data_IF_577721607021
#
_entry.id   IF_577721607021
#
_cell.length_a   1.000
_cell.length_b   1.000
_cell.length_c   1.000
_cell.angle_alpha   90.00
_cell.angle_beta   90.00
_cell.angle_gamma   90.00
#
_symmetry.space_group_name_H-M   'P 1'
#
loop_
_entity.id
_entity.type
_entity.pdbx_description
1 polymer ?
#
# COMPACT_ATOMS: atom_id res chain seq x y z
N UNK A 1 7.22 -23.32 47.40
CA UNK A 1 6.73 -23.44 46.03
C UNK A 1 6.41 -22.22 45.17
N UNK A 2 7.54 -21.15 45.04
CA UNK A 2 7.19 -20.08 44.11
C UNK A 2 7.00 -20.26 42.94
N UNK A 3 5.93 -19.95 42.16
CA UNK A 3 5.33 -19.54 40.96
C UNK A 3 6.22 -18.66 40.44
N UNK A 4 7.11 -19.23 39.48
CA UNK A 4 7.15 -18.29 38.36
C UNK A 4 6.39 -18.08 37.47
N UNK A 5 6.12 -16.94 37.67
CA UNK A 5 5.30 -15.88 36.73
C UNK A 5 6.28 -16.11 35.03
N UNK A 6 5.61 -16.57 34.50
CA UNK A 6 6.23 -16.44 32.96
C UNK A 6 6.23 -15.22 32.79
N UNK A 7 7.31 -14.26 32.82
CA UNK A 7 7.47 -12.99 31.92
C UNK A 7 7.05 -13.38 30.44
N UNK A 8 6.02 -12.85 30.04
CA UNK A 8 5.14 -13.42 28.76
C UNK A 8 5.55 -11.56 27.99
N UNK A 9 6.94 -11.54 27.39
CA UNK A 9 7.07 -10.16 27.02
C UNK A 9 5.85 -10.10 25.60
N UNK A 10 5.07 -9.35 25.55
CA UNK A 10 4.01 -8.62 24.64
C UNK A 10 5.20 -8.39 23.16
N UNK A 11 4.88 -8.90 22.41
CA UNK A 11 5.43 -8.54 21.08
C UNK A 11 4.88 -6.81 20.45
N UNK A 12 5.42 -6.06 20.28
CA UNK A 12 4.86 -4.31 19.76
C UNK A 12 4.22 -4.98 18.65
N UNK A 13 2.81 -4.11 18.58
CA UNK A 13 2.25 -4.24 17.14
C UNK A 13 3.20 -4.20 16.08
N UNK A 14 4.29 -2.62 16.12
CA UNK A 14 4.58 -2.74 14.56
C UNK A 14 5.75 -3.65 14.96
N UNK A 15 5.96 -4.15 15.71
CA UNK A 15 6.97 -6.11 15.41
C UNK A 15 6.46 -6.65 14.70
N UNK A 16 5.06 -6.84 14.81
CA UNK A 16 4.12 -7.93 14.72
C UNK A 16 3.80 -7.80 13.26
N UNK A 17 3.41 -6.65 12.72
CA UNK A 17 3.39 -5.54 11.34
C UNK A 17 4.28 -6.23 10.42
N UNK A 18 5.58 -5.55 10.66
CA UNK A 18 6.47 -5.20 9.77
C UNK A 18 6.55 -6.90 8.77
N UNK A 19 6.72 -8.04 9.49
CA UNK A 19 7.33 -9.39 8.66
C UNK A 19 5.86 -8.88 7.41
N UNK A 20 4.94 -9.14 7.31
CA UNK A 20 3.70 -9.08 6.67
C UNK A 20 3.59 -7.80 6.04
N UNK A 21 4.30 -6.55 6.21
CA UNK A 21 4.36 -5.63 5.52
C UNK A 21 5.62 -5.46 4.57
N UNK A 22 6.35 -5.99 4.81
CA UNK A 22 7.85 -6.39 4.41
C UNK A 22 7.38 -7.71 3.04
N UNK A 23 6.90 -8.76 3.15
CA UNK A 23 6.38 -9.80 2.68
C UNK A 23 5.59 -8.80 1.23
N UNK A 24 4.50 -8.46 1.62
CA UNK A 24 3.55 -7.52 0.99
C UNK A 24 4.09 -6.84 0.00
N UNK A 25 5.11 -6.09 0.31
CA UNK A 25 5.96 -5.02 -0.67
C UNK A 25 6.94 -5.89 -1.45
N UNK A 26 7.82 -6.82 -0.71
CA UNK A 26 8.42 -7.56 -2.40
C UNK A 26 7.56 -7.79 -2.75
N UNK A 27 6.38 -8.62 -2.89
CA UNK A 27 5.29 -9.38 -3.69
C UNK A 27 4.79 -8.36 -4.44
N UNK A 28 4.11 -7.01 -3.90
CA UNK A 28 4.19 -5.95 -5.16
C UNK A 28 4.80 -5.69 -5.73
N UNK A 29 6.34 -5.33 -5.50
CA UNK A 29 7.64 -4.97 -6.02
C UNK A 29 7.70 -6.07 -7.65
N UNK A 30 7.72 -7.09 -7.33
CA UNK A 30 7.66 -8.28 -8.30
C UNK A 30 6.43 -7.96 -9.62
N UNK A 31 5.39 -7.97 -9.07
CA UNK A 31 3.95 -6.81 -10.13
C UNK A 31 4.14 -5.78 -10.65
N UNK A 32 4.88 -4.90 -9.96
CA UNK A 32 5.54 -3.28 -10.68
C UNK A 32 6.58 -3.75 -11.81
N UNK A 33 7.48 -4.11 -11.82
CA UNK A 33 8.76 -5.00 -12.39
C UNK A 33 7.96 -4.96 -13.55
N UNK A 34 6.87 -6.27 -14.08
CA UNK A 34 6.40 -6.46 -14.54
C UNK A 34 5.53 -5.89 -15.89
N UNK A 35 5.19 -4.49 -15.43
CA UNK A 35 4.73 -3.44 -16.01
C UNK A 35 5.02 -3.20 -17.54
N UNK A 36 4.68 -3.25 -17.90
CA UNK A 36 4.69 -2.96 -19.47
C UNK A 36 4.79 -1.52 -20.02
N UNK A 37 5.76 -0.48 -20.15
CA UNK A 37 5.99 0.66 -20.09
C UNK A 37 5.07 1.37 -21.64
N UNK A 38 5.44 0.57 -22.38
CA UNK A 38 4.53 0.65 -24.07
C UNK A 38 3.03 0.57 -23.84
N UNK A 39 3.04 0.17 -22.55
CA UNK A 39 0.76 -0.31 -22.25
C UNK A 39 0.73 0.56 -21.37
N UNK A 40 0.94 1.53 -20.78
CA UNK A 40 0.65 2.55 -19.56
C UNK A 40 -0.32 3.03 -19.99
N UNK A 41 -1.25 3.27 -21.26
CA UNK A 41 -2.20 3.58 -21.82
C UNK A 41 -3.50 2.82 -21.84
N UNK A 42 -3.23 1.30 -21.74
CA UNK A 42 -4.03 0.81 -22.06
C UNK A 42 -4.98 0.52 -20.95
N UNK A 43 -5.88 0.04 -21.03
CA UNK A 43 -7.34 -0.28 -19.94
C UNK A 43 -7.64 -1.80 -20.74
N UNK A 44 -8.93 -2.24 -19.63
CA UNK A 44 -9.69 -2.99 -20.21
C UNK A 44 -11.00 -2.36 -20.15
N UNK A 45 -11.26 -1.73 -19.47
CA UNK A 45 -12.99 -0.86 -20.02
C UNK A 45 -12.48 0.76 -19.77
N UNK A 46 -13.77 1.09 -20.57
CA UNK A 46 -13.85 2.94 -20.40
C UNK A 46 -13.83 3.53 -18.95
N UNK A 47 -14.31 2.71 -18.43
CA UNK A 47 -14.57 3.36 -16.88
C UNK A 47 -13.04 2.67 -15.96
N UNK A 48 -12.41 2.11 -16.21
CA UNK A 48 -11.14 1.31 -15.30
C UNK A 48 -10.10 2.39 -15.65
N UNK A 49 -9.51 2.40 -14.63
CA UNK A 49 -7.78 2.71 -14.72
C UNK A 49 -6.74 2.58 -15.99
N UNK A 50 -6.26 3.22 -16.42
CA UNK A 50 -5.37 2.91 -17.25
C UNK A 50 -4.41 1.84 -16.56
N UNK A 51 -3.33 0.80 -16.96
CA UNK A 51 -2.45 0.50 -16.54
C UNK A 51 -1.57 0.67 -15.69
N UNK A 52 -0.80 2.16 -16.32
CA UNK A 52 0.03 3.30 -15.90
C UNK A 52 -0.62 3.80 -14.68
N UNK A 53 -1.68 4.17 -14.84
CA UNK A 53 -2.28 4.68 -13.59
C UNK A 53 -2.96 3.93 -12.10
N UNK A 54 -2.85 2.88 -12.41
CA UNK A 54 -3.08 1.75 -11.74
C UNK A 54 -1.97 0.95 -11.09
N UNK A 55 -0.79 1.12 -12.04
CA UNK A 55 0.50 0.74 -11.49
C UNK A 55 0.92 1.97 -10.13
N UNK A 56 1.00 2.94 -11.05
CA UNK A 56 0.95 4.36 -10.35
C UNK A 56 0.78 4.26 -8.80
N UNK A 57 -0.46 3.81 -8.75
CA UNK A 57 -1.65 4.01 -7.68
C UNK A 57 -1.06 2.73 -6.23
N UNK A 58 -1.13 1.98 -6.76
CA UNK A 58 -0.42 0.58 -6.00
C UNK A 58 1.11 1.13 -5.16
N UNK A 59 1.71 2.01 -6.50
CA UNK A 59 2.89 2.67 -5.78
C UNK A 59 2.62 3.79 -4.87
N UNK A 60 1.91 4.62 -5.11
CA UNK A 60 1.64 5.84 -3.99
C UNK A 60 1.10 5.62 -3.02
N UNK A 61 0.48 4.40 -2.37
CA UNK A 61 -0.45 3.62 -1.57
C UNK A 61 0.23 3.47 -0.07
N UNK A 62 1.63 3.29 -0.06
CA UNK A 62 2.43 3.49 0.90
C UNK A 62 3.20 4.87 1.65
N UNK A 63 2.91 5.48 1.10
CA UNK A 63 3.07 6.93 0.87
C UNK A 63 1.93 7.56 1.79
N UNK A 64 0.84 6.96 2.47
CA UNK A 64 -0.10 7.00 3.35
C UNK A 64 0.25 7.02 4.98
N UNK A 65 1.43 6.05 4.59
CA UNK A 65 1.67 5.75 5.77
C UNK A 65 2.38 6.97 7.22
N UNK A 66 3.26 7.56 6.53
CA UNK A 66 3.65 8.81 7.53
C UNK A 66 2.64 9.51 7.32
N UNK A 67 1.85 10.03 6.54
CA UNK A 67 0.27 10.84 7.04
C UNK A 67 -0.65 10.14 7.97
N UNK A 68 -0.76 8.85 7.87
CA UNK A 68 -1.33 8.19 9.18
C UNK A 68 -0.92 8.51 10.26
N UNK A 69 0.40 8.39 10.64
CA UNK A 69 1.25 8.02 12.08
C UNK A 69 1.51 9.32 12.56
N UNK A 70 1.59 10.23 11.66
CA UNK A 70 2.39 11.92 12.04
C UNK A 70 1.26 12.77 11.86
N UNK A 71 0.05 12.66 11.69
CA UNK A 71 -1.47 13.47 12.10
C UNK A 71 -2.37 13.19 12.46
N UNK A 72 -3.40 14.33 12.96
CA UNK A 72 -4.66 13.59 13.34
C UNK A 72 -6.12 13.41 12.27
N UNK A 73 -5.37 13.83 10.86
CA UNK A 73 -6.63 13.87 9.87
C UNK A 73 -6.02 14.25 8.97
N UNK A 74 -6.80 14.18 7.82
CA UNK A 74 -6.50 14.26 6.15
C UNK A 74 -7.53 14.47 5.55
N UNK A 75 -7.65 15.79 4.82
CA UNK A 75 -8.76 16.09 3.85
C UNK A 75 -8.28 16.06 2.69
N UNK A 76 -8.46 15.18 1.84
CA UNK A 76 -8.30 14.88 0.50
C UNK A 76 -8.97 15.97 -0.41
N UNK A 77 -10.19 16.56 -0.50
CA UNK A 77 -10.59 17.32 -0.89
C UNK A 77 -11.50 18.95 0.35
N UNK A 78 -9.85 19.23 0.61
CA UNK A 78 -10.43 20.55 1.56
C UNK A 78 -11.18 21.86 0.98
N UNK A 79 -12.25 22.56 1.52
CA UNK A 79 -12.84 23.49 0.54
C UNK A 79 -12.02 24.67 0.28
N UNK A 80 -12.38 25.00 -1.38
CA UNK A 80 -11.46 26.10 -2.32
C UNK A 80 -9.93 25.76 -2.43
N UNK A 81 -9.64 24.35 -2.01
CA UNK A 81 -8.42 23.81 -2.86
C UNK A 81 -9.11 23.24 -4.23
N UNK A 82 -7.94 23.32 -4.78
CA UNK A 82 -7.90 22.43 -6.67
C UNK A 82 -8.38 20.81 -6.17
N UNK A 83 -9.23 20.13 -6.99
CA UNK A 83 -9.01 18.85 -6.82
C UNK A 83 -7.98 17.92 -7.21
N UNK A 84 -7.84 17.29 -6.09
CA UNK A 84 -6.42 16.20 -6.70
C UNK A 84 -6.34 15.49 -7.51
N UNK A 85 -5.48 16.43 -8.70
CA UNK A 85 -5.05 15.50 -10.24
C UNK A 85 -4.46 14.45 -9.98
N UNK A 86 -4.58 13.02 -10.00
CA UNK A 86 -4.09 11.85 -9.98
C UNK A 86 -2.59 11.98 -10.73
N UNK A 87 -1.51 11.71 -10.33
CA UNK A 87 -0.45 11.02 -11.34
C UNK A 87 -0.17 10.29 -11.79
N UNK A 88 0.74 9.56 -13.18
CA UNK A 88 0.91 8.34 -13.58
C UNK A 88 2.05 8.68 -13.29
N UNK A 89 3.14 7.79 -13.15
CA UNK A 89 4.20 7.70 -14.03
C UNK A 89 4.63 7.93 -14.92
N UNK A 90 6.07 8.34 -15.96
CA UNK A 90 6.60 8.48 -17.31
C UNK A 90 6.84 7.07 -17.40
N UNK A 91 7.58 6.79 -16.63
CA UNK A 91 8.46 5.59 -16.53
C UNK A 91 8.35 4.10 -16.09
N UNK A 92 8.29 2.58 -16.38
CA UNK A 92 8.93 1.81 -14.97
C UNK A 92 9.79 2.54 -14.15
N UNK A 93 11.17 3.28 -14.50
CA UNK A 93 11.89 3.41 -13.56
C UNK A 93 10.94 4.25 -12.14
N UNK A 94 10.44 5.30 -13.04
CA UNK A 94 10.25 6.24 -12.32
C UNK A 94 8.79 5.27 -11.46
N UNK A 95 8.18 4.56 -11.88
CA UNK A 95 7.28 3.84 -10.91
C UNK A 95 7.89 3.17 -9.72
N UNK A 96 8.81 2.18 -10.08
CA UNK A 96 9.74 1.62 -9.07
C UNK A 96 10.16 2.27 -7.98
N UNK A 97 11.12 3.55 -8.63
CA UNK A 97 11.75 4.49 -7.35
C UNK A 97 10.90 4.79 -6.00
N UNK A 98 9.74 5.58 -7.07
CA UNK A 98 8.09 5.98 -6.29
C UNK A 98 7.94 5.06 -5.06
N UNK A 99 8.08 3.49 -5.67
CA UNK A 99 7.18 2.42 -5.20
C UNK A 99 8.06 2.17 -4.00
N UNK A 100 10.02 2.07 -4.05
CA UNK A 100 11.11 1.66 -3.17
C UNK A 100 10.93 2.51 -2.22
N UNK A 101 11.02 4.06 -2.66
CA UNK A 101 11.34 5.43 -1.36
C UNK A 101 9.90 5.41 -0.85
N UNK A 102 8.99 5.27 -1.39
CA UNK A 102 7.70 5.20 -0.72
C UNK A 102 7.63 3.96 0.78
N UNK A 103 8.16 2.74 0.39
CA UNK A 103 7.96 1.69 1.12
C UNK A 103 9.20 2.20 2.44
N UNK A 104 10.11 2.46 1.92
CA UNK A 104 11.52 2.54 2.86
C UNK A 104 10.65 3.78 4.25
N UNK A 105 9.99 4.64 3.41
CA UNK A 105 9.87 5.46 4.07
C UNK A 105 8.81 5.29 5.27
N UNK A 106 7.52 4.39 4.83
CA UNK A 106 6.83 3.49 5.46
C UNK A 106 6.83 2.46 6.32
N UNK A 107 8.11 1.60 5.57
CA UNK A 107 8.71 0.79 7.07
C UNK A 107 9.26 1.71 8.52
N UNK A 108 10.48 2.44 7.62
CA UNK A 108 10.90 3.68 8.83
C UNK A 108 9.67 4.10 10.34
N UNK A 109 8.43 4.82 9.60
CA UNK A 109 7.57 5.06 10.74
C UNK A 109 7.04 4.17 10.97
N UNK A 110 6.69 2.69 10.19
CA UNK A 110 5.81 1.95 11.26
C UNK A 110 7.21 1.22 12.24
N UNK A 111 8.39 0.95 11.78
CA UNK A 111 9.03 0.35 12.80
C UNK A 111 9.06 1.15 14.32
N UNK A 112 9.00 2.64 14.09
CA UNK A 112 9.39 3.77 15.52
C UNK A 112 8.10 4.06 15.89
N UNK A 113 6.79 3.20 15.64
CA UNK A 113 5.32 3.55 16.27
C UNK A 113 5.53 2.91 17.61
N UNK A 114 4.70 3.58 18.23
CA UNK A 114 4.83 2.67 19.81
C UNK A 114 2.94 2.41 19.52
N UNK A 115 2.61 1.24 20.57
CA UNK A 115 1.37 0.76 20.77
C UNK A 115 0.62 1.97 20.64
N UNK A 116 0.92 2.98 21.51
CA UNK A 116 -0.03 3.95 21.93
C UNK A 116 -0.43 5.03 20.88
N UNK A 117 0.53 4.89 20.30
CA UNK A 117 0.78 5.77 18.95
C UNK A 117 -0.37 4.86 17.91
N UNK A 118 -0.28 3.67 17.88
CA UNK A 118 -0.61 3.18 16.90
C UNK A 118 -2.74 2.80 17.45
N UNK A 119 -2.63 2.92 17.79
CA UNK A 119 -4.09 2.87 18.84
C UNK A 119 -5.22 3.88 18.59
N UNK A 120 -4.15 5.56 18.54
CA UNK A 120 -5.08 6.90 18.05
C UNK A 120 -5.84 6.71 17.28
N UNK A 121 -7.36 7.31 17.62
CA UNK A 121 -8.23 7.47 16.10
C UNK A 121 -7.63 8.28 14.95
N UNK A 122 -7.44 8.35 13.84
CA UNK A 122 -7.12 8.87 12.53
C UNK A 122 -8.33 9.06 11.70
N UNK A 123 -8.49 10.02 11.60
CA UNK A 123 -9.90 10.09 10.50
C UNK A 123 -9.81 11.01 8.98
N UNK A 124 -9.96 10.66 8.22
CA UNK A 124 -10.10 11.12 7.07
C UNK A 124 -11.44 11.29 6.49
N UNK A 125 -11.25 12.75 6.06
CA UNK A 125 -12.31 14.21 5.22
C UNK A 125 -11.97 13.95 4.08
N UNK A 126 -13.24 14.44 3.79
CA UNK A 126 -13.65 15.18 2.01
C UNK A 126 -14.30 16.14 2.22
N UNK A 127 -13.88 17.79 2.06
CA UNK A 127 -14.88 18.30 1.87
C UNK A 127 -14.74 19.14 3.60
N UNK A 128 -14.18 18.93 4.51
CA UNK A 128 -14.12 19.20 5.56
C UNK A 128 -15.36 18.02 6.66
N UNK A 129 -15.84 16.95 5.81
CA UNK A 129 -17.05 16.21 6.18
C UNK A 129 -16.23 14.71 6.50
N UNK A 130 -16.41 14.09 7.59
CA UNK A 130 -15.88 13.27 7.77
C UNK A 130 -16.13 11.65 6.99
N UNK A 131 -15.38 10.75 6.99
CA UNK A 131 -15.48 9.73 6.06
C UNK A 131 -15.46 8.30 6.30
N UNK A 132 -14.05 8.26 7.66
CA UNK A 132 -14.01 7.81 8.33
C UNK A 132 -13.39 7.94 9.93
N UNK A 133 -13.45 7.27 10.97
CA UNK A 133 -12.22 7.61 12.29
C UNK A 133 -12.35 6.22 12.60
N UNK A 134 -10.92 5.49 12.72
CA UNK A 134 -10.34 4.35 13.01
C UNK A 134 -9.13 4.73 13.95
N UNK A 135 -8.61 3.58 14.76
CA UNK A 135 -7.34 3.68 15.18
C UNK A 135 -6.40 3.58 14.14
N UNK A 136 -5.31 4.25 13.99
CA UNK A 136 -4.19 4.17 12.91
C UNK A 136 -3.75 2.48 12.62
N UNK A 137 -3.35 1.86 13.22
CA UNK A 137 -3.43 0.46 12.95
C UNK A 137 -4.19 -0.35 12.25
N UNK A 138 -5.63 -0.11 12.10
CA UNK A 138 -6.43 -0.28 11.73
C UNK A 138 -6.68 0.66 9.49
N UNK A 139 -6.45 1.99 10.00
CA UNK A 139 -5.93 2.34 8.67
C UNK A 139 -4.94 1.92 7.99
N UNK A 140 -3.63 1.60 8.51
CA UNK A 140 -2.23 0.95 8.04
C UNK A 140 -2.82 -0.63 7.58
N UNK A 141 -3.49 -1.33 8.04
CA UNK A 141 -4.28 -2.58 7.68
C UNK A 141 -4.79 -2.58 6.54
N UNK A 142 -6.05 -1.95 7.15
CA UNK A 142 -7.34 -1.44 6.17
C UNK A 142 -7.34 -0.66 4.63
N UNK A 143 -6.69 0.62 5.03
CA UNK A 143 -6.46 1.42 3.82
C UNK A 143 -5.30 1.63 2.89
N UNK A 144 -4.00 0.86 3.85
CA UNK A 144 -2.74 0.77 2.98
C UNK A 144 -2.25 -0.66 2.79
N UNK A 145 -2.36 -1.74 3.79
CA UNK A 145 -2.04 -3.20 3.01
C UNK A 145 -3.10 -3.73 2.16
N UNK A 146 -4.34 -3.91 3.09
CA UNK A 146 -5.39 -4.29 2.04
C UNK A 146 -5.57 -3.52 1.10
N UNK A 147 -5.58 -2.42 0.82
CA UNK A 147 -5.62 -1.84 -0.38
C UNK A 147 -4.76 -1.56 -1.46
N UNK A 148 -3.31 -2.07 -0.97
CA UNK A 148 -2.75 -2.32 -2.07
C UNK A 148 -2.71 -3.63 -2.35
N UNK A 149 -2.82 -4.70 -1.62
CA UNK A 149 -3.33 -6.11 -2.18
C UNK A 149 -4.53 -6.16 -2.93
N UNK A 150 -5.35 -5.67 -2.95
CA UNK A 150 -6.68 -5.26 -4.27
C UNK A 150 -6.46 -4.82 -5.26
N UNK A 151 -5.89 -3.74 -5.57
CA UNK A 151 -5.01 -3.26 -6.58
C UNK A 151 -3.47 -4.28 -7.45
N UNK A 152 -2.99 -4.44 -6.67
CA UNK A 152 -2.06 -6.07 -6.94
C UNK A 152 -2.83 -6.99 -7.95
N UNK A 153 -4.15 -7.27 -7.06
CA UNK A 153 -4.67 -8.11 -7.52
C UNK A 153 -5.09 -7.91 -8.77
N UNK A 154 -5.82 -6.77 -8.72
CA UNK A 154 -6.29 -5.97 -10.08
C UNK A 154 -4.96 -5.79 -11.22
N UNK A 155 -4.04 -5.51 -11.15
CA UNK A 155 -2.91 -5.29 -11.29
C UNK A 155 -2.22 -6.63 -12.29
N UNK A 156 -2.42 -7.65 -11.95
CA UNK A 156 -1.80 -8.90 -12.17
C UNK A 156 -2.85 -9.21 -13.24
N UNK A 157 -4.22 -8.99 -13.07
CA UNK A 157 -5.35 -9.40 -14.12
C UNK A 157 -4.95 -8.58 -15.56
N UNK A 158 -4.46 -7.20 -15.41
CA UNK A 158 -4.27 -6.38 -16.28
C UNK A 158 -3.17 -6.90 -17.38
N UNK A 159 -1.66 -7.04 -16.05
CA UNK A 159 -0.69 -7.93 -16.98
C UNK A 159 -0.94 -9.00 -17.68
N UNK A 160 -1.88 -10.15 -17.62
CA UNK A 160 -2.19 -11.47 -18.30
C UNK A 160 -3.16 -10.92 -19.36
N UNK A 161 -4.01 -9.80 -19.44
CA UNK A 161 -4.71 -9.37 -20.58
C UNK A 161 -3.90 -8.17 -21.46
N UNK A 162 -2.27 -8.14 -21.06
CA UNK A 162 -1.52 -7.86 -22.08
C UNK A 162 -0.67 -8.78 -22.38
N UNK A 163 -0.83 -10.35 -22.29
CA UNK A 163 0.31 -11.37 -22.65
C UNK A 163 1.82 -11.06 -21.76
N UNK A 164 1.59 -10.09 -20.70
CA UNK A 164 2.59 -10.07 -19.76
C UNK A 164 2.51 -11.34 -18.70
N UNK A 165 3.48 -12.14 -18.28
CA UNK A 165 3.83 -13.13 -17.39
C UNK A 165 3.57 -12.48 -16.22
N UNK A 166 2.58 -13.31 -15.57
CA UNK A 166 2.10 -12.86 -13.78
C UNK A 166 2.98 -13.50 -13.06
N UNK A 167 3.96 -13.11 -12.10
CA UNK A 167 4.74 -13.63 -11.13
C UNK A 167 4.13 -14.48 -10.11
N UNK A 168 4.73 -15.40 -9.09
CA UNK A 168 4.37 -16.37 -8.40
C UNK A 168 4.49 -14.93 -7.16
N UNK A 169 3.17 -15.13 -6.63
CA UNK A 169 2.98 -14.24 -5.36
C UNK A 169 2.96 -14.56 -3.88
N UNK A 170 1.79 -15.25 -3.55
CA UNK A 170 1.54 -16.16 -2.59
C UNK A 170 1.39 -17.83 -2.76
N UNK A 171 1.60 -18.71 -3.73
CA UNK A 171 1.81 -19.72 -4.46
C UNK A 171 2.07 -18.98 -6.06
N UNK A 172 2.35 -20.58 -6.82
CA UNK A 172 2.79 -20.78 -8.13
C UNK A 172 1.65 -19.79 -8.96
N UNK A 173 2.07 -19.30 -10.04
CA UNK A 173 0.90 -18.97 -11.22
C UNK A 173 1.28 -19.49 -12.09
N UNK A 174 0.74 -19.57 -13.56
CA UNK A 174 0.83 -20.17 -14.57
C UNK A 174 2.29 -20.09 -15.37
N UNK A 175 2.79 -18.80 -15.66
CA UNK A 175 4.07 -18.25 -15.53
C UNK A 175 5.17 -18.80 -14.96
N UNK A 176 5.31 -19.36 -13.91
CA UNK A 176 6.19 -19.35 -12.65
C UNK A 176 5.92 -20.19 -11.43
N UNK A 177 6.69 -21.24 -11.43
CA UNK A 177 6.22 -22.40 -10.25
C UNK A 177 6.64 -22.27 -8.93
N UNK A 178 7.26 -21.30 -8.53
CA UNK A 178 8.04 -21.08 -7.10
C UNK A 178 7.29 -19.32 -7.20
N UNK A 179 6.74 -18.89 -5.72
CA UNK A 179 6.92 -16.94 -5.42
C UNK A 179 8.80 -17.04 -4.94
#
# INVERSE_FOLDING_TARGET
>A
MGERARNVSIMPMSQALLPEFDYEMANTRKALERVPEEKFGWKPHEKSMTLGRLATHVAELTGWVPTTLESESFDFAPPGAPPIQPKTAGSRAELLEMFDKNVATARAAISGASDAQLMVPWTLLAGGKTIFSMPRIAVLRGMVMNHIIHHRGQLTVYLRLNDVPVPALYGPSADEPNP
#
